data_IF_817149550521
#
_entry.id   IF_817149550521
#
_cell.length_a   1.000
_cell.length_b   1.000
_cell.length_c   1.000
_cell.angle_alpha   90.00
_cell.angle_beta   90.00
_cell.angle_gamma   90.00
#
_symmetry.space_group_name_H-M   'P 1'
#
loop_
_entity.id
_entity.type
_entity.pdbx_description
1 polymer ?
#
# COMPACT_ATOMS: atom_id res chain seq x y z
N UNK A 1 -32.29 24.60 -14.55
CA UNK A 1 -31.83 24.03 -13.09
C UNK A 1 -31.56 22.40 -13.23
N UNK A 2 -32.18 21.58 -13.49
CA UNK A 2 -31.91 20.32 -13.96
C UNK A 2 -30.76 19.89 -14.52
N UNK A 3 -29.97 21.15 -15.30
CA UNK A 3 -28.40 20.61 -15.55
C UNK A 3 -27.69 20.72 -14.58
N UNK A 4 -27.82 22.04 -13.83
CA UNK A 4 -26.79 22.35 -12.17
C UNK A 4 -27.19 21.48 -11.66
N UNK A 5 -28.41 20.58 -11.48
CA UNK A 5 -28.12 19.52 -10.21
C UNK A 5 -27.29 18.63 -11.05
N UNK A 6 -27.18 18.07 -12.36
CA UNK A 6 -26.62 16.71 -12.69
C UNK A 6 -25.15 17.24 -12.75
N UNK A 7 -25.13 18.68 -12.75
CA UNK A 7 -23.46 18.74 -12.67
C UNK A 7 -22.80 18.98 -11.20
N UNK A 8 -23.53 19.19 -10.21
CA UNK A 8 -23.19 18.95 -8.85
C UNK A 8 -23.48 18.00 -8.18
N UNK A 9 -23.86 17.13 -9.06
CA UNK A 9 -24.15 15.32 -8.40
C UNK A 9 -23.11 14.55 -9.10
N UNK A 10 -22.75 14.96 -10.36
CA UNK A 10 -21.36 14.59 -10.99
C UNK A 10 -19.98 14.91 -10.50
N UNK A 11 -19.99 16.26 -9.54
CA UNK A 11 -18.88 16.59 -8.73
C UNK A 11 -18.52 15.65 -7.57
N UNK A 12 -19.71 15.52 -6.94
CA UNK A 12 -20.07 14.51 -5.79
C UNK A 12 -19.40 13.44 -5.72
N UNK A 13 -19.48 12.74 -6.99
CA UNK A 13 -19.41 11.31 -7.31
C UNK A 13 -17.67 11.24 -7.78
N UNK A 14 -17.36 12.25 -8.07
CA UNK A 14 -15.52 12.17 -8.05
C UNK A 14 -14.95 11.96 -7.04
N UNK A 15 -14.93 12.43 -6.15
CA UNK A 15 -14.41 12.48 -4.89
C UNK A 15 -13.76 10.69 -3.78
N UNK A 16 -15.19 9.91 -4.28
CA UNK A 16 -14.75 8.34 -4.27
C UNK A 16 -13.11 7.46 -4.72
N UNK A 17 -12.21 8.43 -4.57
CA UNK A 17 -11.13 7.58 -4.76
C UNK A 17 -10.55 6.84 -3.37
N UNK A 18 -10.79 5.46 -3.82
CA UNK A 18 -10.28 4.32 -2.69
C UNK A 18 -8.59 4.30 -2.57
N UNK A 19 -7.58 4.28 -1.99
CA UNK A 19 -6.14 4.23 -1.52
C UNK A 19 -6.36 2.72 -1.43
N UNK A 20 -5.39 1.96 -2.12
CA UNK A 20 -4.70 0.85 -1.71
C UNK A 20 -3.26 1.04 -1.22
N UNK A 21 -2.89 0.10 -0.33
CA UNK A 21 -1.20 -0.17 0.02
C UNK A 21 -1.23 -1.67 -0.39
N UNK A 22 0.36 -1.65 -0.59
CA UNK A 22 1.47 -2.65 -0.75
C UNK A 22 1.50 -2.75 0.97
N UNK A 23 1.52 -4.26 1.02
CA UNK A 23 2.08 -5.02 2.60
C UNK A 23 3.16 -6.01 1.71
N UNK A 24 4.35 -5.71 2.52
CA UNK A 24 4.95 -6.26 1.73
C UNK A 24 5.74 -7.28 3.18
N UNK A 25 5.58 -8.82 2.73
CA UNK A 25 5.86 -9.92 3.74
C UNK A 25 7.08 -10.03 4.38
N UNK A 26 6.52 -9.92 5.71
CA UNK A 26 7.90 -10.42 6.85
C UNK A 26 7.79 -11.90 7.35
N UNK A 27 7.08 -12.64 7.42
CA UNK A 27 6.49 -13.70 7.58
C UNK A 27 7.51 -15.18 6.74
N UNK A 28 7.21 -16.27 6.93
CA UNK A 28 7.84 -17.18 6.34
C UNK A 28 7.34 -17.00 4.84
N UNK A 29 6.55 -16.71 4.27
CA UNK A 29 6.51 -16.06 2.66
C UNK A 29 7.37 -15.68 2.33
N UNK A 30 8.64 -15.15 3.18
CA UNK A 30 9.67 -14.20 2.20
C UNK A 30 10.65 -14.81 2.51
N UNK A 31 11.44 -15.36 1.34
CA UNK A 31 12.42 -15.94 1.51
C UNK A 31 13.96 -15.43 1.71
N UNK A 32 13.87 -13.75 1.52
CA UNK A 32 15.12 -12.94 1.67
C UNK A 32 14.38 -11.54 2.46
N UNK A 33 14.30 -11.28 4.15
CA UNK A 33 14.01 -10.74 4.50
C UNK A 33 15.15 -9.06 4.33
N UNK A 34 15.96 -9.59 4.13
CA UNK A 34 16.87 -8.17 3.66
C UNK A 34 16.46 -7.49 2.76
N UNK A 35 16.24 -8.37 1.11
CA UNK A 35 15.99 -7.82 0.19
C UNK A 35 14.47 -6.79 0.47
N UNK A 36 13.24 -7.29 1.49
CA UNK A 36 12.15 -6.74 1.73
C UNK A 36 12.54 -5.12 2.50
N UNK A 37 13.60 -5.35 3.03
CA UNK A 37 14.24 -4.21 4.01
C UNK A 37 15.04 -3.17 3.22
N UNK A 38 15.55 -3.58 2.12
CA UNK A 38 15.93 -2.71 1.03
C UNK A 38 15.09 -2.19 0.27
N UNK A 39 13.50 -2.55 0.50
CA UNK A 39 12.51 -1.94 -0.85
C UNK A 39 12.28 -0.85 0.27
N UNK A 40 12.24 -1.10 1.52
CA UNK A 40 10.85 -0.27 2.78
C UNK A 40 12.48 0.98 3.24
N UNK A 41 13.68 1.10 3.00
CA UNK A 41 14.97 1.69 2.32
C UNK A 41 14.61 2.69 1.64
N UNK A 42 14.25 1.73 0.22
CA UNK A 42 14.37 2.29 -1.23
C UNK A 42 13.28 3.32 -1.26
N UNK A 43 12.01 2.73 -0.85
CA UNK A 43 10.28 3.84 -0.67
C UNK A 43 10.88 5.09 0.18
N UNK A 44 11.22 4.82 1.46
CA UNK A 44 11.97 5.84 2.30
C UNK A 44 12.99 7.22 1.86
N UNK A 45 13.69 6.63 0.75
CA UNK A 45 14.53 7.41 -0.04
C UNK A 45 13.78 8.46 -1.11
N UNK A 46 12.84 7.87 -1.26
CA UNK A 46 11.63 8.74 -2.52
C UNK A 46 10.83 9.43 -1.59
N UNK A 47 11.03 9.49 -0.07
CA UNK A 47 9.72 10.33 0.44
C UNK A 47 8.31 9.61 0.46
N UNK A 48 8.23 8.21 0.45
CA UNK A 48 6.96 7.54 0.70
C UNK A 48 7.47 6.60 1.69
N UNK A 49 5.71 7.12 2.75
CA UNK A 49 6.01 6.63 3.38
C UNK A 49 5.84 5.22 4.06
N UNK A 50 6.77 4.65 4.95
CA UNK A 50 6.64 3.04 5.30
C UNK A 50 6.14 3.13 6.71
N UNK A 51 5.07 1.91 6.90
CA UNK A 51 4.78 1.70 8.38
C UNK A 51 5.14 0.27 8.17
N UNK A 52 5.96 0.31 9.97
CA UNK A 52 6.53 -0.99 10.15
C UNK A 52 5.28 -1.48 11.07
N UNK A 53 5.02 -2.60 10.88
CA UNK A 53 3.51 -3.23 11.40
C UNK A 53 4.63 -4.31 12.78
N UNK A 54 5.08 -3.85 13.28
CA UNK A 54 5.79 -4.80 14.50
C UNK A 54 5.52 -5.98 15.53
N UNK A 55 4.29 -5.63 14.91
CA UNK A 55 3.07 -7.08 15.95
C UNK A 55 2.35 -7.36 14.73
N UNK A 56 2.37 -7.48 13.08
CA UNK A 56 1.81 -8.15 12.36
C UNK A 56 2.88 -8.89 11.32
N UNK A 57 2.34 -10.06 11.11
CA UNK A 57 3.04 -10.81 9.98
C UNK A 57 4.75 -10.73 10.40
N UNK A 58 5.64 -10.98 11.12
CA UNK A 58 6.72 -11.35 11.85
C UNK A 58 7.39 -9.08 11.68
N UNK A 59 6.66 -8.21 11.67
CA UNK A 59 6.98 -6.84 11.17
C UNK A 59 6.88 -6.36 9.71
N UNK A 60 6.20 -7.26 9.20
CA UNK A 60 5.80 -6.79 7.44
C UNK A 60 5.47 -4.95 7.77
N UNK A 61 5.81 -4.92 6.11
CA UNK A 61 5.94 -3.09 6.17
C UNK A 61 4.35 -2.63 4.99
N UNK A 62 3.88 -1.89 5.51
CA UNK A 62 2.85 -1.20 4.53
C UNK A 62 3.50 0.45 4.29
N UNK A 63 3.10 0.53 2.77
CA UNK A 63 3.47 1.03 1.72
C UNK A 63 2.33 1.36 0.82
N UNK A 64 1.94 2.96 0.05
CA UNK A 64 0.71 3.16 -0.59
C UNK A 64 0.78 2.48 -1.43
N UNK A 65 -0.04 2.12 -2.52
CA UNK A 65 -0.12 1.44 -3.68
C UNK A 65 0.28 1.91 -4.38
N UNK A 66 1.80 1.85 -5.11
CA UNK A 66 2.59 2.72 -6.49
C UNK A 66 2.37 1.97 -7.65
N UNK A 67 2.81 1.90 -8.54
CA UNK A 67 3.09 1.32 -9.51
C UNK A 67 4.79 0.63 -9.40
N UNK A 68 5.58 1.74 -9.14
CA UNK A 68 6.99 1.80 -8.92
C UNK A 68 7.40 1.06 -7.61
N UNK A 69 6.99 1.23 -7.06
CA UNK A 69 7.26 -0.02 -5.63
C UNK A 69 6.61 -1.15 -5.85
N UNK A 70 5.92 -1.98 -6.66
CA UNK A 70 5.42 -3.02 -7.12
C UNK A 70 6.29 -3.46 -8.23
N UNK A 71 6.71 -2.46 -8.85
CA UNK A 71 7.80 -2.66 -9.93
C UNK A 71 9.35 -3.49 -8.85
N UNK A 72 10.07 -2.28 -8.55
CA UNK A 72 11.11 -2.71 -7.61
C UNK A 72 10.74 -3.76 -6.64
N UNK A 73 9.74 -4.41 -5.71
CA UNK A 73 9.29 -5.60 -4.76
C UNK A 73 9.42 -6.56 -6.33
N UNK A 74 8.93 -7.08 -7.45
CA UNK A 74 8.47 -7.81 -8.61
C UNK A 74 10.39 -7.81 -9.07
N UNK A 75 11.49 -7.04 -9.50
CA UNK A 75 12.43 -6.68 -9.78
C UNK A 75 13.58 -7.34 -8.43
N UNK A 76 13.02 -7.36 -7.52
CA UNK A 76 14.02 -7.77 -6.65
C UNK A 76 13.20 -8.94 -5.43
N UNK A 77 12.13 -9.61 -6.56
CA UNK A 77 12.10 -10.62 -5.38
C UNK A 77 11.06 -10.90 -4.58
N UNK A 78 11.12 -9.73 -4.08
CA UNK A 78 10.28 -9.52 -2.67
C UNK A 78 8.71 -9.30 -2.29
N UNK A 79 8.30 -10.39 -1.81
CA UNK A 79 6.52 -11.00 -1.51
C UNK A 79 5.97 -9.47 -1.55
N UNK A 80 4.90 -9.21 -1.64
CA UNK A 80 4.07 -8.98 -1.05
C UNK A 80 2.51 -8.71 -1.62
N UNK A 81 1.14 -8.38 -0.80
CA UNK A 81 0.44 -8.57 -1.62
C UNK A 81 -0.18 -6.52 -1.63
N UNK A 82 -1.78 -6.41 -2.41
CA UNK A 82 -2.22 -5.36 -2.66
C UNK A 82 -3.35 -5.86 -1.31
N UNK A 83 -3.64 -4.63 -0.53
CA UNK A 83 -4.74 -4.30 0.38
C UNK A 83 -5.58 -3.04 0.39
N UNK A 84 -6.52 -3.86 0.40
CA UNK A 84 -7.68 -2.37 0.49
C UNK A 84 -7.40 -1.64 2.11
N UNK A 85 -8.08 -0.31 2.12
CA UNK A 85 -8.21 0.46 3.53
C UNK A 85 -8.63 -0.36 4.31
N UNK A 86 -10.36 -1.50 4.05
CA UNK A 86 -10.64 -2.22 4.90
C UNK A 86 -10.08 -3.31 5.38
N UNK A 87 -9.16 -4.19 4.44
CA UNK A 87 -8.02 -4.84 5.44
C UNK A 87 -7.05 -4.39 6.07
N UNK A 88 -6.57 -3.19 5.95
CA UNK A 88 -5.73 -2.43 6.55
C UNK A 88 -6.16 -1.83 8.24
N UNK A 89 -7.38 -1.72 8.27
CA UNK A 89 -8.06 -1.38 9.47
C UNK A 89 -8.51 -2.59 10.31
N UNK A 90 -8.12 -3.53 9.81
CA UNK A 90 -8.08 -5.27 10.71
C UNK A 90 -6.82 -5.55 11.05
N UNK A 91 -5.89 -4.73 10.50
CA UNK A 91 -4.57 -5.09 10.82
C UNK A 91 -4.38 -4.65 12.11
N UNK A 92 -4.92 -3.18 12.39
CA UNK A 92 -4.80 -2.42 13.56
C UNK A 92 -6.07 -2.72 14.81
N UNK A 93 -7.13 -3.85 14.51
CA UNK A 93 -7.30 -3.92 15.34
C UNK A 93 -6.94 -5.40 16.23
#
# INVERSE_FOLDING_TARGET
MKLRIITIFTFLFATLVFADNILIFMDENQTDHLRAYGVAYWCLQRGYEVEWLLNYRGGSFLTPARPDIEKICKTRGVAYTIVSNTEVAQIYN
#
